data_IF_694696622008
#
_entry.id   IF_694696622008
#
_cell.length_a   1.000
_cell.length_b   1.000
_cell.length_c   1.000
_cell.angle_alpha   90.00
_cell.angle_beta   90.00
_cell.angle_gamma   90.00
#
_symmetry.space_group_name_H-M   'P 1'
#
loop_
_entity.id
_entity.type
_entity.pdbx_description
1 polymer ?
#
# COMPACT_ATOMS: atom_id res chain seq x y z
N UNK A 1 31.24 42.23 16.49
CA UNK A 1 31.35 42.16 18.15
C UNK A 1 30.25 41.33 18.07
N UNK A 2 29.95 40.66 18.13
CA UNK A 2 28.82 39.87 18.46
C UNK A 2 28.83 39.85 20.18
N UNK A 3 27.52 39.92 20.76
CA UNK A 3 27.20 39.25 21.89
C UNK A 3 26.13 38.46 22.18
N UNK A 4 26.52 37.03 22.90
CA UNK A 4 25.36 36.72 23.27
C UNK A 4 24.77 36.54 23.91
N UNK A 5 23.29 36.41 23.64
CA UNK A 5 21.85 36.36 24.35
C UNK A 5 21.21 35.10 23.89
N UNK A 6 21.39 34.12 25.56
CA UNK A 6 20.94 32.66 25.78
C UNK A 6 19.51 33.14 26.26
N UNK A 7 18.61 32.82 25.54
CA UNK A 7 17.16 32.64 25.95
C UNK A 7 16.54 30.89 25.52
N UNK A 8 17.16 30.08 26.51
CA UNK A 8 16.16 28.83 25.95
C UNK A 8 14.80 29.13 26.40
N UNK A 9 14.13 29.59 25.26
CA UNK A 9 12.32 29.68 25.68
C UNK A 9 11.95 28.03 24.20
N UNK A 10 11.97 27.30 25.60
CA UNK A 10 10.46 26.13 24.92
C UNK A 10 9.44 26.86 23.90
N UNK A 11 9.40 27.18 22.65
CA UNK A 11 8.36 27.36 22.36
C UNK A 11 7.30 26.03 22.20
N UNK A 12 6.38 26.27 23.20
CA UNK A 12 5.53 24.84 23.49
C UNK A 12 4.92 25.15 21.93
N UNK A 13 5.28 24.05 21.36
CA UNK A 13 5.08 23.32 19.80
C UNK A 13 3.40 22.69 20.26
N UNK A 14 2.21 23.28 20.41
CA UNK A 14 1.19 22.66 20.23
C UNK A 14 0.83 21.90 19.30
N UNK A 15 0.87 20.84 19.86
CA UNK A 15 0.73 19.18 19.03
C UNK A 15 -0.58 19.67 18.09
N UNK A 16 -1.25 19.88 17.41
CA UNK A 16 -2.77 20.15 16.92
C UNK A 16 -3.19 18.26 17.11
N UNK A 17 -2.26 17.27 17.19
CA UNK A 17 -2.88 15.81 17.07
C UNK A 17 -1.45 14.76 17.78
N UNK A 18 -1.81 14.65 19.09
CA UNK A 18 -1.34 13.57 19.50
C UNK A 18 -0.76 11.57 19.24
N UNK A 19 -1.35 11.92 17.91
CA UNK A 19 -0.85 10.94 17.15
C UNK A 19 0.20 11.28 16.11
N UNK A 20 0.77 12.80 16.27
CA UNK A 20 1.56 12.84 15.00
C UNK A 20 3.68 12.15 15.47
N UNK A 21 3.58 11.90 16.44
CA UNK A 21 4.66 11.12 16.75
C UNK A 21 4.37 9.27 16.69
N UNK A 22 3.99 8.78 15.88
CA UNK A 22 4.18 7.43 15.60
C UNK A 22 5.21 7.38 16.85
N UNK A 23 4.60 6.88 17.48
CA UNK A 23 5.85 6.22 19.33
C UNK A 23 6.24 4.69 18.05
N UNK A 24 7.57 4.92 17.68
CA UNK A 24 8.33 3.79 17.00
C UNK A 24 9.17 3.11 18.08
N UNK A 25 8.47 3.05 18.78
CA UNK A 25 9.04 1.99 19.87
C UNK A 25 7.99 0.59 19.68
N UNK A 26 8.55 0.08 18.13
CA UNK A 26 8.49 -1.55 18.11
C UNK A 26 9.26 -1.78 19.26
N UNK A 27 9.23 -2.54 19.97
CA UNK A 27 10.23 -3.49 20.66
C UNK A 27 10.56 -3.98 19.66
N UNK A 28 11.56 -4.34 20.25
CA UNK A 28 12.52 -5.57 18.96
C UNK A 28 11.51 -7.14 18.95
N UNK A 29 10.64 -7.25 20.35
CA UNK A 29 10.33 -8.50 20.41
C UNK A 29 8.64 -8.57 19.84
N UNK A 30 8.05 -7.12 19.27
CA UNK A 30 7.04 -7.18 18.33
C UNK A 30 7.24 -7.31 17.02
N UNK A 31 8.17 -6.41 16.91
CA UNK A 31 8.92 -6.94 15.35
C UNK A 31 9.33 -8.48 15.24
N UNK A 32 10.25 -9.00 16.33
CA UNK A 32 10.53 -10.22 15.95
C UNK A 32 9.56 -11.19 16.18
N UNK A 33 8.67 -10.85 17.06
CA UNK A 33 7.26 -11.51 16.84
C UNK A 33 6.33 -11.68 15.55
N UNK A 34 5.80 -10.36 15.11
CA UNK A 34 5.35 -10.45 13.45
C UNK A 34 6.53 -10.64 12.39
N UNK A 35 7.91 -10.96 12.49
CA UNK A 35 8.28 -11.11 11.90
C UNK A 35 8.90 -13.09 11.87
N UNK A 36 8.59 -13.82 13.05
CA UNK A 36 8.43 -14.80 13.43
C UNK A 36 7.07 -15.54 13.70
N UNK A 37 6.10 -15.21 13.66
CA UNK A 37 4.75 -15.23 13.33
C UNK A 37 4.54 -15.56 12.19
N UNK A 38 4.33 -17.10 11.85
CA UNK A 38 4.44 -17.63 10.86
C UNK A 38 4.59 -16.64 9.44
N UNK A 39 6.10 -16.46 8.98
CA UNK A 39 6.77 -15.90 7.87
C UNK A 39 5.20 -16.60 6.75
N UNK A 40 4.53 -15.59 6.30
CA UNK A 40 3.65 -15.62 4.92
C UNK A 40 4.31 -15.95 4.06
N UNK A 41 4.17 -17.24 3.24
CA UNK A 41 5.01 -17.48 2.16
C UNK A 41 4.86 -16.68 0.93
N UNK A 42 6.28 -16.36 0.33
CA UNK A 42 5.58 -15.34 -0.96
C UNK A 42 4.66 -16.00 -1.52
N UNK A 43 4.03 -16.92 -1.59
CA UNK A 43 3.06 -17.63 -2.28
C UNK A 43 1.55 -17.02 -1.53
N UNK A 44 1.68 -17.15 -0.16
CA UNK A 44 0.08 -16.44 0.25
C UNK A 44 0.30 -14.82 -0.02
N UNK A 45 1.58 -14.19 -0.19
CA UNK A 45 1.53 -12.75 -0.26
C UNK A 45 1.17 -12.37 -1.84
N UNK A 46 1.45 -13.77 -2.48
CA UNK A 46 1.26 -13.45 -4.12
C UNK A 46 -0.32 -13.56 -4.26
N UNK A 47 -0.88 -14.38 -3.18
CA UNK A 47 -2.14 -14.94 -3.66
C UNK A 47 -3.42 -13.90 -2.83
N UNK A 48 -2.75 -13.11 -1.95
CA UNK A 48 -3.48 -12.16 -1.19
C UNK A 48 -2.99 -10.93 -1.97
N UNK A 49 -1.97 -10.45 -3.38
CA UNK A 49 -2.11 -9.51 -3.91
C UNK A 49 -3.06 -9.60 -5.45
N UNK A 50 -3.06 -10.78 -5.23
CA UNK A 50 -4.23 -11.60 -6.99
C UNK A 50 -5.30 -10.94 -6.19
N UNK A 51 -6.16 -11.33 -4.85
CA UNK A 51 -7.32 -11.15 -4.75
C UNK A 51 -7.13 -9.28 -3.87
N UNK A 52 -6.58 -8.56 -3.96
CA UNK A 52 -6.91 -7.46 -3.84
C UNK A 52 -6.90 -6.52 -5.18
N UNK A 53 -5.95 -7.54 -6.36
CA UNK A 53 -6.49 -7.08 -7.62
C UNK A 53 -7.58 -7.30 -8.02
N UNK A 54 -8.34 -8.46 -7.93
CA UNK A 54 -9.74 -8.66 -7.70
C UNK A 54 -10.63 -7.13 -7.49
N UNK A 55 -10.48 -6.96 -6.26
CA UNK A 55 -11.41 -6.58 -5.38
C UNK A 55 -11.37 -4.89 -6.25
N UNK A 56 -9.87 -4.42 -6.56
CA UNK A 56 -9.86 -3.39 -7.47
C UNK A 56 -10.68 -3.44 -9.12
N UNK A 57 -10.66 -4.50 -9.50
CA UNK A 57 -11.77 -4.57 -10.58
C UNK A 57 -12.95 -4.46 -10.63
N UNK A 58 -13.26 -4.90 -9.55
CA UNK A 58 -14.44 -5.04 -9.03
C UNK A 58 -15.24 -3.95 -8.72
N UNK A 59 -14.19 -3.14 -7.87
CA UNK A 59 -14.64 -1.97 -7.42
C UNK A 59 -15.11 -0.84 -8.42
N UNK A 60 -13.84 -0.93 -9.23
CA UNK A 60 -13.92 -0.35 -10.65
C UNK A 60 -15.22 -0.07 -11.27
N UNK A 61 -15.90 -1.27 -11.58
CA UNK A 61 -16.85 -1.43 -12.23
C UNK A 61 -17.87 -1.76 -11.37
N UNK A 62 -18.00 -1.43 -10.16
CA UNK A 62 -18.99 -1.11 -9.50
C UNK A 62 -19.29 0.45 -9.35
N UNK A 63 -18.54 1.39 -9.68
CA UNK A 63 -18.45 2.71 -9.74
C UNK A 63 -18.54 2.85 -11.39
N UNK A 64 -18.13 2.42 -12.21
CA UNK A 64 -18.23 2.83 -13.13
C UNK A 64 -19.99 2.35 -13.73
N UNK A 65 -20.76 1.02 -12.98
CA UNK A 65 -22.02 1.05 -13.29
C UNK A 65 -23.10 1.98 -12.36
N UNK A 66 -22.45 2.24 -11.36
CA UNK A 66 -22.72 3.58 -10.26
C UNK A 66 -23.12 4.56 -11.37
N UNK A 67 -22.03 5.14 -12.00
CA UNK A 67 -21.93 6.33 -12.99
C UNK A 67 -22.99 6.23 -14.39
N UNK A 68 -23.14 4.79 -14.51
CA UNK A 68 -24.09 4.69 -15.64
C UNK A 68 -25.41 4.73 -15.10
N UNK A 69 -25.99 4.00 -14.00
CA UNK A 69 -27.02 4.40 -13.45
C UNK A 69 -27.86 5.45 -13.14
N UNK A 70 -26.64 6.35 -11.88
CA UNK A 70 -26.74 6.98 -11.44
C UNK A 70 -26.03 8.84 -11.42
N UNK A 71 -25.91 9.14 -12.24
CA UNK A 71 -24.83 9.84 -13.18
C UNK A 71 -24.61 11.40 -12.50
N UNK A 72 -25.98 11.60 -11.46
CA UNK A 72 -25.36 12.70 -10.43
C UNK A 72 -25.13 12.52 -9.31
N UNK A 73 -24.97 10.80 -8.97
CA UNK A 73 -24.32 10.75 -7.09
C UNK A 73 -22.90 10.08 -7.32
N UNK A 74 -22.07 10.05 -8.85
CA UNK A 74 -20.89 9.94 -9.16
C UNK A 74 -20.21 10.78 -9.70
N UNK A 75 -18.87 11.07 -9.06
CA UNK A 75 -17.98 11.88 -10.18
C UNK A 75 -16.87 11.15 -11.11
N UNK A 76 -17.43 11.47 -12.54
CA UNK A 76 -16.42 10.84 -13.50
C UNK A 76 -15.24 11.01 -13.05
N UNK A 77 -14.73 11.78 -12.50
CA UNK A 77 -13.35 11.41 -12.30
C UNK A 77 -13.11 10.22 -10.86
N UNK A 78 -13.53 9.98 -10.45
CA UNK A 78 -13.96 8.53 -9.49
C UNK A 78 -13.53 7.85 -10.21
N UNK A 79 -14.58 7.62 -11.45
CA UNK A 79 -14.70 6.49 -12.31
C UNK A 79 -12.99 6.00 -12.82
N UNK A 80 -12.86 7.04 -13.34
CA UNK A 80 -11.66 7.23 -14.26
C UNK A 80 -10.57 6.86 -13.40
N UNK A 81 -10.05 7.15 -12.21
CA UNK A 81 -9.06 7.17 -10.82
C UNK A 81 -9.39 5.67 -10.57
N UNK A 82 -11.16 4.61 -10.34
CA UNK A 82 -10.70 3.70 -10.34
C UNK A 82 -10.21 2.85 -11.10
N UNK A 83 -10.74 3.06 -12.41
CA UNK A 83 -10.45 2.32 -13.69
C UNK A 83 -8.75 2.21 -13.87
N UNK A 84 -8.32 3.15 -13.93
CA UNK A 84 -6.68 3.41 -13.89
C UNK A 84 -5.90 2.85 -12.89
N UNK A 85 -6.60 2.52 -11.19
CA UNK A 85 -6.11 2.08 -10.38
C UNK A 85 -6.41 0.83 -10.54
N UNK A 86 -7.31 -0.07 -11.18
CA UNK A 86 -7.23 -1.26 -11.32
C UNK A 86 -6.34 -1.59 -12.12
N UNK A 87 -6.41 -1.32 -13.53
CA UNK A 87 -5.71 -1.61 -14.67
C UNK A 87 -3.92 -1.37 -14.40
N UNK A 88 -3.36 -0.62 -13.60
CA UNK A 88 -2.51 -0.51 -12.99
C UNK A 88 -1.40 -1.76 -11.56
N UNK A 89 -2.72 -2.25 -11.29
CA UNK A 89 -2.71 -2.77 -10.45
C UNK A 89 -2.99 -4.46 -11.13
N UNK A 90 -3.54 -4.28 -12.15
CA UNK A 90 -3.61 -5.57 -12.85
C UNK A 90 -2.28 -6.16 -13.44
N UNK A 91 -1.75 -4.82 -14.46
CA UNK A 91 -0.47 -5.06 -14.68
C UNK A 91 0.52 -5.18 -14.04
N UNK A 92 0.97 -4.15 -12.55
CA UNK A 92 2.04 -4.89 -11.84
C UNK A 92 1.88 -6.53 -11.43
N UNK A 93 0.72 -6.41 -10.85
CA UNK A 93 0.39 -8.54 -10.68
C UNK A 93 0.33 -9.36 -11.68
N UNK A 94 0.32 -9.20 -13.32
CA UNK A 94 1.09 -9.60 -13.87
C UNK A 94 2.65 -9.80 -14.33
N UNK A 95 3.16 -8.67 -14.48
CA UNK A 95 4.47 -8.01 -14.05
C UNK A 95 5.68 -9.40 -13.06
N UNK A 96 4.90 -9.43 -11.96
CA UNK A 96 4.88 -9.96 -10.58
C UNK A 96 4.77 -11.51 -11.48
N UNK A 97 3.95 -12.52 -11.31
CA UNK A 97 3.57 -13.43 -11.77
C UNK A 97 4.69 -13.92 -13.08
N UNK A 98 4.86 -13.59 -14.21
CA UNK A 98 5.59 -13.67 -15.17
C UNK A 98 6.98 -13.63 -14.68
N UNK A 99 7.26 -12.65 -13.95
CA UNK A 99 8.85 -12.66 -13.30
C UNK A 99 8.96 -14.35 -12.54
N UNK A 100 7.86 -14.43 -11.50
CA UNK A 100 8.00 -15.78 -10.94
C UNK A 100 8.28 -16.79 -11.56
N UNK A 101 6.97 -17.30 -12.48
CA UNK A 101 7.21 -18.26 -13.64
C UNK A 101 8.70 -18.40 -14.67
N UNK A 102 8.90 -16.88 -14.78
CA UNK A 102 10.21 -16.88 -15.49
C UNK A 102 11.33 -17.39 -14.31
N UNK A 103 11.31 -16.98 -13.33
CA UNK A 103 12.66 -17.62 -12.45
C UNK A 103 12.29 -19.28 -12.06
N UNK A 104 11.04 -19.84 -12.27
CA UNK A 104 10.80 -21.04 -11.87
C UNK A 104 11.59 -22.15 -13.46
N UNK A 105 11.14 -21.34 -14.41
CA UNK A 105 11.89 -22.27 -15.56
C UNK A 105 13.43 -21.95 -15.32
N UNK A 106 13.54 -20.70 -15.35
CA UNK A 106 15.59 -20.48 -15.20
C UNK A 106 15.98 -21.78 -14.10
N UNK A 107 15.28 -22.18 -13.20
CA UNK A 107 16.21 -22.92 -12.20
C UNK A 107 15.91 -24.26 -12.59
N UNK A 108 14.66 -24.47 -13.25
CA UNK A 108 14.81 -26.31 -13.93
C UNK A 108 15.46 -26.52 -14.80
N UNK A 109 15.27 -24.92 -16.21
CA UNK A 109 16.59 -25.35 -17.65
C UNK A 109 17.92 -25.03 -16.84
N UNK A 110 18.63 -24.85 -15.54
CA UNK A 110 19.88 -24.92 -15.41
C UNK A 110 19.90 -26.13 -14.66
N UNK A 111 18.96 -27.50 -14.73
CA UNK A 111 19.54 -28.91 -14.50
C UNK A 111 19.80 -29.44 -15.95
#
# INVERSE_FOLDING_TARGET
MHTYYNVTQKVPVAVTNDKHYVNFDLSLEEAKKSMLGTGDTFYEKLMNAVELTNKQVVSSDSIAEQFITKPNTVNVHDVVIAAQKAQLSIDLTKNVIERAISAYQNITNLR
#
